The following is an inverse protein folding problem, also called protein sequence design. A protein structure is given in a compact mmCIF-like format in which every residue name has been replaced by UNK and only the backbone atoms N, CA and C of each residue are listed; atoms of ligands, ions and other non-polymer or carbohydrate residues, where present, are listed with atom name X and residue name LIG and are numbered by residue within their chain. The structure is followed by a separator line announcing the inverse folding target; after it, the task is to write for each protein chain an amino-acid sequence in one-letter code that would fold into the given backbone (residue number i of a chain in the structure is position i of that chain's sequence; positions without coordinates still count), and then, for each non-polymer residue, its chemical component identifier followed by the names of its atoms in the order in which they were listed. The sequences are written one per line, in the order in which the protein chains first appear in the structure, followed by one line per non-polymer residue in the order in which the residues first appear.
data_IF_300146980743
#
_entry.id   IF_300146980743
#
_cell.length_a   1.000
_cell.length_b   1.000
_cell.length_c   1.000
_cell.angle_alpha   90.00
_cell.angle_beta   90.00
_cell.angle_gamma   90.00
#
_symmetry.space_group_name_H-M   'P 1'
#
loop_
_entity.id
_entity.type
_entity.pdbx_description
1 polymer ?
#
# COMPACT_ATOMS: atom_id res chain seq x y z
N UNK A 1 36.27 13.88 -41.40
CA UNK A 1 37.28 13.53 -40.61
C UNK A 1 36.41 14.11 -39.22
N UNK A 2 35.21 14.08 -38.73
CA UNK A 2 35.31 13.40 -37.68
C UNK A 2 35.09 13.58 -36.45
N UNK A 3 33.51 14.78 -36.21
CA UNK A 3 33.26 14.99 -35.07
C UNK A 3 32.85 13.68 -34.44
N UNK A 4 33.89 13.34 -33.33
CA UNK A 4 33.27 12.26 -32.36
C UNK A 4 33.26 12.75 -30.87
N UNK A 5 32.19 13.87 -30.42
CA UNK A 5 32.17 14.51 -29.75
C UNK A 5 30.96 13.92 -28.91
N UNK A 6 29.95 13.34 -29.32
CA UNK A 6 28.35 13.01 -28.95
C UNK A 6 28.25 11.71 -29.19
N UNK A 7 28.29 11.29 -28.23
CA UNK A 7 27.12 10.11 -27.43
C UNK A 7 28.10 8.87 -26.29
N UNK A 8 27.66 9.59 -25.12
CA UNK A 8 27.86 8.91 -24.03
C UNK A 8 26.76 9.48 -22.85
N UNK A 9 25.53 9.68 -23.77
CA UNK A 9 24.67 9.88 -22.22
C UNK A 9 23.44 8.44 -22.51
N UNK A 10 24.05 7.50 -21.38
CA UNK A 10 23.18 6.50 -21.68
C UNK A 10 23.96 5.03 -21.01
N UNK A 11 24.70 5.04 -19.93
CA UNK A 11 24.56 4.11 -19.40
C UNK A 11 23.81 3.80 -18.56
N UNK A 12 23.20 2.51 -19.22
CA UNK A 12 21.94 1.92 -18.84
C UNK A 12 22.25 1.53 -17.51
N UNK A 13 21.85 2.36 -16.14
CA UNK A 13 21.83 1.91 -15.11
C UNK A 13 20.72 1.02 -14.58
N UNK A 14 21.37 0.03 -14.62
CA UNK A 14 20.28 -1.51 -14.22
C UNK A 14 20.88 -1.37 -12.68
N UNK A 15 19.13 -1.72 -12.05
CA UNK A 15 19.31 -1.54 -10.66
C UNK A 15 20.00 -3.18 -10.22
N UNK A 16 21.01 -3.11 -9.27
CA UNK A 16 21.37 -4.21 -8.98
C UNK A 16 20.68 -5.36 -8.24
N UNK A 17 20.49 -6.27 -8.95
CA UNK A 17 19.53 -7.53 -8.02
C UNK A 17 19.70 -7.94 -6.79
N UNK A 18 19.72 -7.10 -5.21
CA UNK A 18 20.66 -7.88 -4.39
C UNK A 18 19.38 -7.94 -3.11
N UNK A 19 18.61 -8.05 -3.76
CA UNK A 19 17.48 -8.33 -2.27
C UNK A 19 17.33 -9.58 -2.59
N UNK A 20 17.31 -10.29 -1.25
CA UNK A 20 17.21 -11.46 -0.75
C UNK A 20 15.91 -11.91 -0.21
N UNK A 21 15.48 -13.20 -0.13
CA UNK A 21 14.33 -13.23 0.39
C UNK A 21 13.48 -12.80 1.65
N UNK A 22 14.95 -12.61 2.41
CA UNK A 22 13.94 -12.08 3.94
C UNK A 22 14.32 -10.44 3.80
N UNK A 23 14.63 -9.66 3.07
CA UNK A 23 14.92 -8.19 2.59
C UNK A 23 12.87 -7.75 1.82
N UNK A 24 12.51 -9.17 0.89
CA UNK A 24 11.44 -8.96 0.06
C UNK A 24 10.39 -9.04 1.12
N UNK A 25 10.35 -10.18 2.23
CA UNK A 25 9.19 -10.71 2.81
C UNK A 25 9.59 -9.19 3.98
N UNK A 26 10.58 -8.47 4.35
CA UNK A 26 10.10 -7.67 5.57
C UNK A 26 9.38 -6.44 4.59
N UNK A 27 10.08 -6.29 3.56
CA UNK A 27 9.42 -5.13 2.73
C UNK A 27 7.86 -5.05 3.03
N UNK A 28 7.25 -6.43 2.62
CA UNK A 28 5.94 -7.05 2.90
C UNK A 28 5.15 -6.64 3.77
N UNK A 29 5.65 -7.21 5.01
CA UNK A 29 5.36 -7.49 5.79
C UNK A 29 4.97 -5.60 6.68
N UNK A 30 6.15 -4.94 6.45
CA UNK A 30 6.20 -3.42 6.59
C UNK A 30 5.13 -2.48 5.61
N UNK A 31 4.95 -2.76 4.66
CA UNK A 31 3.83 -2.22 3.89
C UNK A 31 2.15 -2.65 4.41
N UNK A 32 2.18 -3.96 5.16
CA UNK A 32 0.55 -4.23 5.47
C UNK A 32 0.54 -3.80 6.50
N UNK A 33 1.64 -3.05 7.56
CA UNK A 33 1.35 -2.94 8.76
C UNK A 33 1.33 -1.39 8.87
N UNK A 34 0.11 -0.67 8.63
CA UNK A 34 -0.34 0.73 8.86
C UNK A 34 -1.22 0.91 9.46
N UNK A 35 -1.56 2.34 9.06
CA UNK A 35 -2.80 3.08 9.90
C UNK A 35 -3.93 2.45 10.08
N UNK A 36 -4.44 1.41 9.22
CA UNK A 36 -5.26 0.60 9.45
C UNK A 36 -5.58 -0.46 10.56
N UNK A 37 -4.46 -1.19 11.24
CA UNK A 37 -4.44 -1.90 12.23
C UNK A 37 -4.85 -0.89 13.69
N UNK A 38 -4.50 0.41 13.62
CA UNK A 38 -4.49 0.63 14.48
C UNK A 38 -5.97 2.08 14.70
N UNK A 39 -6.64 2.54 13.13
CA UNK A 39 -7.40 3.40 13.30
C UNK A 39 -8.58 2.59 12.99
N UNK A 40 -8.78 1.77 12.14
CA UNK A 40 -10.19 0.80 11.20
C UNK A 40 -9.89 -0.34 12.38
N UNK A 41 -9.20 -0.51 13.80
CA UNK A 41 -9.71 -1.75 14.43
C UNK A 41 -10.72 -1.36 15.25
N UNK A 42 -10.24 0.42 15.65
CA UNK A 42 -11.18 0.64 16.91
C UNK A 42 -12.46 1.03 16.53
N UNK A 43 -12.61 1.17 15.46
CA UNK A 43 -13.81 1.57 14.94
C UNK A 43 -14.62 0.66 14.58
N UNK A 44 -13.86 -1.18 14.16
CA UNK A 44 -14.77 -1.78 13.55
C UNK A 44 -14.89 -2.75 15.10
N UNK A 45 -14.11 -2.75 15.89
CA UNK A 45 -14.54 -3.18 17.73
C UNK A 45 -15.51 -2.65 18.24
N UNK A 46 -16.15 -1.09 17.88
CA UNK A 46 -17.14 -0.80 17.76
C UNK A 46 -18.38 -1.12 17.74
N UNK A 47 -18.42 -1.51 16.47
CA UNK A 47 -19.35 -2.14 15.32
C UNK A 47 -19.64 -3.51 16.38
N UNK A 48 -18.74 -4.45 15.63
CA UNK A 48 -18.38 -6.01 16.07
C UNK A 48 -18.31 -6.69 17.12
N UNK A 49 -17.63 -5.65 18.20
CA UNK A 49 -17.52 -5.98 19.84
C UNK A 49 -16.74 -7.28 19.36
N UNK A 50 -17.15 -8.12 20.65
CA UNK A 50 -16.60 -9.52 20.79
C UNK A 50 -16.06 -10.30 19.38
N UNK A 51 -17.25 -10.29 18.41
CA UNK A 51 -17.31 -10.92 17.36
C UNK A 51 -15.71 -10.43 16.31
N UNK A 52 -14.88 -9.45 16.80
CA UNK A 52 -13.75 -8.88 16.10
C UNK A 52 -12.91 -9.87 15.53
N UNK A 53 -12.73 -10.62 16.24
CA UNK A 53 -11.56 -11.78 16.45
C UNK A 53 -11.75 -12.64 15.61
N UNK A 54 -13.41 -12.92 15.63
CA UNK A 54 -13.66 -14.04 13.86
C UNK A 54 -13.76 -12.97 12.92
N UNK A 55 -13.95 -12.17 12.73
CA UNK A 55 -14.06 -11.24 11.29
C UNK A 55 -12.79 -11.14 10.55
N UNK A 56 -11.90 -10.76 12.21
CA UNK A 56 -10.33 -11.09 11.53
C UNK A 56 -9.83 -11.88 11.29
N UNK A 57 -10.28 -13.69 11.69
CA UNK A 57 -10.24 -15.01 11.33
C UNK A 57 -10.51 -14.83 9.48
N UNK A 58 -11.43 -14.56 9.64
CA UNK A 58 -12.42 -15.07 8.43
C UNK A 58 -11.41 -13.78 7.16
N UNK A 59 -11.24 -12.23 7.28
CA UNK A 59 -10.73 -12.06 6.46
C UNK A 59 -8.93 -11.90 6.00
N UNK A 60 -8.47 -12.51 7.10
CA UNK A 60 -7.02 -13.49 7.16
C UNK A 60 -7.16 -14.90 6.14
N UNK A 61 -8.18 -15.74 6.67
CA UNK A 61 -8.30 -16.67 5.44
C UNK A 61 -8.57 -16.24 3.79
N UNK A 62 -9.39 -14.85 3.91
CA UNK A 62 -9.34 -14.59 1.94
C UNK A 62 -8.28 -14.42 1.48
N UNK A 63 -7.32 -13.18 2.44
CA UNK A 63 -6.29 -12.53 2.65
C UNK A 63 -5.28 -13.97 2.17
N UNK A 64 -5.27 -14.98 2.81
CA UNK A 64 -4.37 -16.04 2.01
C UNK A 64 -4.40 -16.53 0.81
N UNK A 65 -5.85 -16.86 0.34
CA UNK A 65 -6.13 -16.88 -1.08
C UNK A 65 -5.59 -16.28 -2.05
N UNK A 66 -5.64 -14.95 -1.84
CA UNK A 66 -5.60 -14.02 -2.13
C UNK A 66 -3.94 -13.61 -2.93
N UNK A 67 -2.90 -13.93 -1.62
CA UNK A 67 -1.96 -13.81 -1.71
C UNK A 67 -1.56 -15.50 -2.54
N UNK A 68 -2.08 -16.48 -2.42
CA UNK A 68 -1.30 -17.29 -3.09
C UNK A 68 -1.51 -17.28 -4.60
N UNK A 69 -2.66 -16.50 -4.83
CA UNK A 69 -2.90 -16.31 -6.31
C UNK A 69 -1.93 -14.94 -6.89
N UNK A 70 -1.66 -13.92 -5.95
CA UNK A 70 -0.94 -13.20 -5.96
C UNK A 70 1.22 -13.91 -6.46
N UNK A 71 1.05 -14.78 -5.85
CA UNK A 71 2.70 -14.86 -5.60
C UNK A 71 2.60 -15.97 -6.83
N UNK A 72 1.49 -16.99 -7.08
CA UNK A 72 1.30 -17.66 -8.71
C UNK A 72 1.55 -16.49 -9.88
N UNK A 73 1.17 -15.22 -10.17
CA UNK A 73 1.08 -14.89 -10.99
C UNK A 73 2.42 -13.85 -10.85
N UNK A 74 3.09 -13.48 -9.75
CA UNK A 74 4.41 -12.69 -9.93
C UNK A 74 5.45 -13.99 -9.97
N UNK A 75 5.42 -15.09 -9.64
CA UNK A 75 6.22 -16.33 -10.42
C UNK A 75 6.45 -16.63 -11.73
N UNK A 76 4.79 -16.24 -12.27
CA UNK A 76 4.76 -16.53 -13.77
C UNK A 76 4.96 -15.45 -14.91
N UNK A 77 5.19 -13.90 -14.03
CA UNK A 77 5.28 -13.09 -14.85
C UNK A 77 6.35 -12.34 -13.85
N UNK A 78 7.81 -12.27 -13.91
CA UNK A 78 8.32 -11.67 -13.27
C UNK A 78 9.53 -10.20 -13.69
N UNK A 79 8.17 -9.40 -14.19
CA UNK A 79 8.36 -7.83 -14.87
C UNK A 79 7.99 -7.16 -13.27
N UNK A 80 8.57 -5.58 -13.53
CA UNK A 80 8.00 -4.95 -12.53
C UNK A 80 7.04 -4.15 -13.68
N UNK A 81 5.29 -4.39 -13.04
CA UNK A 81 4.36 -3.74 -13.64
C UNK A 81 3.05 -4.09 -12.68
N UNK A 82 3.00 -5.16 -11.73
CA UNK A 82 2.01 -5.33 -10.91
C UNK A 82 0.67 -5.75 -11.86
N UNK A 83 -0.70 -5.63 -10.98
CA UNK A 83 -1.93 -5.51 -11.69
C UNK A 83 -2.02 -5.33 -13.22
N UNK A 84 -1.33 -4.57 -13.58
CA UNK A 84 -1.64 -3.68 -14.87
C UNK A 84 -1.53 -4.58 -16.09
N UNK A 85 0.08 -4.85 -15.66
CA UNK A 85 1.10 -5.56 -16.47
C UNK A 85 0.22 -7.79 -16.19
N UNK A 86 -0.21 -7.86 -15.25
CA UNK A 86 -0.83 -9.18 -14.91
C UNK A 86 -2.04 -9.08 -16.16
N UNK A 87 -2.86 -8.06 -15.84
CA UNK A 87 -4.19 -7.77 -16.76
C UNK A 87 -3.70 -7.80 -17.98
N UNK A 88 -2.87 -6.85 -18.69
CA UNK A 88 -2.21 -7.00 -19.80
C UNK A 88 -1.72 -7.88 -20.64
N UNK A 89 -0.99 -9.17 -20.02
CA UNK A 89 -0.65 -10.08 -20.12
C UNK A 89 -1.67 -11.25 -20.51
N UNK A 90 -2.33 -11.16 -19.72
CA UNK A 90 -3.91 -12.04 -19.62
C UNK A 90 -4.83 -12.02 -20.66
N UNK A 91 -4.61 -10.82 -21.03
CA UNK A 91 -5.65 -10.58 -21.78
C UNK A 91 -5.53 -10.33 -23.42
N UNK A 92 -4.55 -10.19 -23.71
CA UNK A 92 -3.74 -9.92 -24.99
C UNK A 92 -3.82 -8.19 -25.17
N UNK A 93 -3.14 -7.86 -26.42
CA UNK A 93 -3.23 -6.51 -26.81
C UNK A 93 -4.95 -6.05 -27.34
N UNK A 94 -6.07 -6.82 -27.99
CA UNK A 94 -6.78 -6.39 -28.50
C UNK A 94 -7.98 -6.09 -26.73
N UNK A 95 -7.59 -6.26 -25.74
CA UNK A 95 -8.00 -5.83 -24.57
C UNK A 95 -7.49 -4.83 -23.69
N UNK A 96 -6.55 -4.24 -24.39
CA UNK A 96 -5.91 -2.87 -23.66
C UNK A 96 -6.56 -1.68 -22.80
N UNK A 97 -7.83 -1.86 -23.49
CA UNK A 97 -8.59 -0.67 -22.35
C UNK A 97 -9.27 -0.91 -20.59
N UNK A 98 -8.95 -2.66 -20.63
CA UNK A 98 -9.12 -3.46 -19.08
C UNK A 98 -7.75 -2.80 -18.41
N UNK A 99 -6.77 -3.41 -19.35
CA UNK A 99 -5.23 -3.26 -18.57
C UNK A 99 -5.53 -2.09 -18.17
N UNK A 100 -5.86 -0.38 -18.65
CA UNK A 100 -5.64 0.76 -18.36
C UNK A 100 -6.18 0.45 -17.25
N UNK A 101 -7.73 0.34 -17.09
CA UNK A 101 -8.80 0.56 -16.17
C UNK A 101 -7.89 -0.01 -14.99
N UNK A 102 -7.45 -1.11 -14.90
CA UNK A 102 -6.74 -2.13 -13.83
C UNK A 102 -5.81 -0.98 -13.27
N UNK A 103 -4.78 -0.09 -14.12
CA UNK A 103 -4.43 0.50 -13.43
C UNK A 103 -4.69 1.60 -13.10
N UNK A 104 -5.62 2.36 -13.77
CA UNK A 104 -6.00 3.61 -13.18
C UNK A 104 -6.83 3.37 -11.62
N UNK A 105 -7.56 2.31 -11.45
CA UNK A 105 -8.25 2.06 -10.01
C UNK A 105 -7.14 1.92 -9.05
N UNK A 106 -6.25 1.04 -9.84
CA UNK A 106 -5.04 0.66 -8.43
C UNK A 106 -4.21 2.24 -7.68
N UNK A 107 -4.14 3.15 -8.98
CA UNK A 107 -4.17 5.16 -8.63
C UNK A 107 -4.81 5.08 -8.00
N UNK A 108 -6.36 4.74 -7.93
CA UNK A 108 -7.21 5.71 -7.49
C UNK A 108 -7.15 4.98 -6.18
N UNK A 109 -7.36 3.72 -5.84
CA UNK A 109 -6.87 2.91 -4.34
C UNK A 109 -5.62 3.15 -3.27
N UNK A 110 -4.71 3.63 -4.24
CA UNK A 110 -3.06 3.97 -3.23
C UNK A 110 -3.75 5.60 -3.12
N UNK A 111 -4.26 6.16 -3.61
CA UNK A 111 -4.66 7.46 -3.63
C UNK A 111 -5.44 7.96 -2.04
N UNK A 112 -6.50 7.04 -2.03
CA UNK A 112 -7.45 7.19 -0.95
C UNK A 112 -6.88 6.39 0.26
N UNK A 113 -6.18 4.98 0.36
CA UNK A 113 -5.20 4.68 0.99
C UNK A 113 -4.52 5.50 1.93
N UNK A 114 -3.65 6.36 0.76
CA UNK A 114 -2.50 7.72 1.60
C UNK A 114 -3.44 8.66 2.35
N UNK A 115 -4.79 9.04 2.01
CA UNK A 115 -5.12 9.91 2.93
C UNK A 115 -5.39 9.52 4.05
N UNK A 116 -6.21 7.75 4.27
CA UNK A 116 -6.35 7.30 5.14
C UNK A 116 -4.85 7.07 5.98
N UNK A 117 -3.92 7.05 5.72
CA UNK A 117 -2.74 7.05 6.37
C UNK A 117 -2.50 8.55 6.93
N UNK A 118 -2.55 9.69 5.82
CA UNK A 118 -2.64 11.08 6.42
C UNK A 118 -3.23 11.16 7.46
N UNK A 119 -4.66 10.68 7.68
CA UNK A 119 -5.44 10.85 8.59
C UNK A 119 -5.17 9.96 9.61
N UNK A 120 -4.82 9.21 9.84
CA UNK A 120 -4.41 8.74 11.06
C UNK A 120 -3.36 8.95 11.52
N UNK A 121 -2.23 9.11 10.57
CA UNK A 121 -0.98 9.89 11.64
C UNK A 121 -1.77 11.27 12.17
N UNK A 122 -2.21 11.95 11.39
CA UNK A 122 -2.80 13.71 12.22
C UNK A 122 -3.43 13.29 13.38
N UNK A 123 -4.35 11.83 13.42
CA UNK A 123 -5.16 11.87 14.62
C UNK A 123 -4.39 11.62 15.81
N UNK A 124 -3.11 10.55 15.39
CA UNK A 124 -2.33 10.38 16.75
C UNK A 124 -1.39 11.34 17.03
N UNK A 125 -1.07 12.13 16.31
CA UNK A 125 0.25 13.34 16.42
C UNK A 125 -0.91 14.28 17.21
N UNK A 126 -1.90 15.28 16.77
CA UNK A 126 -3.21 15.54 17.52
C UNK A 126 -2.88 14.88 18.93
N UNK A 127 -3.41 13.59 19.30
CA UNK A 127 -3.90 13.42 20.98
C UNK A 127 -2.30 13.18 21.57
N UNK A 128 -0.86 12.67 21.05
CA UNK A 128 0.06 13.44 21.46
C UNK A 128 0.31 14.22 21.64
N UNK A 129 -0.45 15.47 21.24
CA UNK A 129 0.24 17.12 20.70
C UNK A 129 -0.66 17.42 22.38
N UNK A 130 -1.70 17.28 21.91
CA UNK A 130 -2.78 17.83 23.08
C UNK A 130 -3.07 17.23 24.49
N UNK A 131 -2.93 16.03 24.84
CA UNK A 131 -3.53 15.05 25.52
C UNK A 131 -2.14 14.99 26.58
N UNK A 132 -0.92 14.95 25.75
CA UNK A 132 0.39 14.56 26.72
C UNK A 132 1.23 15.40 26.98
N UNK A 133 1.27 16.54 25.81
CA UNK A 133 2.31 17.76 26.28
C UNK A 133 1.71 18.96 26.16
N UNK A 134 -0.04 19.09 25.90
CA UNK A 134 -0.92 20.32 26.48
C UNK A 134 -0.30 21.54 25.78
N UNK A 135 0.43 21.42 24.75
CA UNK A 135 0.76 21.99 23.55
C UNK A 135 -0.45 23.04 22.79
N UNK A 136 -1.20 22.57 22.42
CA UNK A 136 -2.58 23.28 22.02
C UNK A 136 -3.67 23.49 22.89
N UNK A 137 -3.76 23.61 24.37
CA UNK A 137 -4.72 23.60 24.95
C UNK A 137 -5.28 25.34 24.79
N UNK A 138 -4.80 26.07 24.54
CA UNK A 138 -4.99 27.25 23.74
C UNK A 138 -6.53 28.18 23.17
N UNK A 139 -6.86 26.80 22.37
CA UNK A 139 -8.15 27.15 21.16
C UNK A 139 -9.42 25.57 21.23
N UNK A 140 -9.01 25.24 22.39
CA UNK A 140 -10.44 24.19 22.82
C UNK A 140 -11.13 24.68 23.23
N UNK A 141 -12.81 24.94 23.34
CA UNK A 141 -13.67 25.01 24.47
C UNK A 141 -13.52 23.24 25.48
N UNK A 142 -13.59 23.62 26.35
CA UNK A 142 -13.51 22.37 27.52
C UNK A 142 -14.28 21.33 27.25
N UNK A 143 -13.95 20.48 27.69
CA UNK A 143 -14.34 19.46 27.58
C UNK A 143 -16.45 19.17 28.03
N UNK A 144 -16.86 18.87 26.86
CA UNK A 144 -18.50 18.25 26.52
C UNK A 144 -18.31 17.08 27.37
N UNK A 145 -18.64 17.38 28.69
CA UNK A 145 -19.56 16.35 29.20
C UNK A 145 -20.47 15.01 28.76
#
# INVERSE_FOLDING_TARGET
MSDDSLTSYGEDTELARNLSLFDISMIGVGAMIGAGIFVLTGIAAGEAGPALLMVFALNGFIAIITGMSYAELGSAIPEAGGGYLWVREALGRSQASQAFLAGWMSWFAHAVAGSLYCLGFGSFVTLLLVEYFGAITWRLPGPLT
#
